data_IF_702821808953
#
_entry.id   IF_702821808953
#
_cell.length_a   1.000
_cell.length_b   1.000
_cell.length_c   1.000
_cell.angle_alpha   90.00
_cell.angle_beta   90.00
_cell.angle_gamma   90.00
#
_symmetry.space_group_name_H-M   'P 1'
#
loop_
_entity.id
_entity.type
_entity.pdbx_description
1 polymer ?
#
# COMPACT_ATOMS: atom_id res chain seq x y z
N UNK A 1 8.43 14.25 -36.46
CA UNK A 1 8.98 14.47 -35.42
C UNK A 1 8.20 15.10 -34.06
N UNK A 2 8.34 14.53 -33.51
CA UNK A 2 7.72 14.95 -31.70
C UNK A 2 8.30 14.19 -30.76
N UNK A 3 9.95 14.46 -30.64
CA UNK A 3 10.45 14.27 -29.24
C UNK A 3 10.30 15.23 -28.23
N UNK A 4 9.17 15.38 -27.63
CA UNK A 4 8.79 16.19 -26.89
C UNK A 4 8.31 15.25 -25.59
N UNK A 5 7.55 13.84 -25.60
CA UNK A 5 6.99 13.74 -24.58
C UNK A 5 8.03 13.00 -23.37
N UNK A 6 9.00 11.88 -24.01
CA UNK A 6 9.81 11.64 -23.55
C UNK A 6 10.34 12.41 -22.71
N UNK A 7 10.97 13.93 -22.73
CA UNK A 7 11.28 15.14 -21.48
C UNK A 7 10.75 15.41 -20.39
N UNK A 8 9.19 15.01 -20.79
CA UNK A 8 8.62 15.47 -19.88
C UNK A 8 8.52 14.51 -18.11
N UNK A 9 8.23 13.42 -19.52
CA UNK A 9 8.03 12.21 -18.43
C UNK A 9 9.54 11.90 -17.26
N UNK A 10 10.70 11.74 -17.88
CA UNK A 10 11.60 11.73 -17.45
C UNK A 10 11.82 12.54 -16.40
N UNK A 11 11.79 14.10 -16.46
CA UNK A 11 11.31 14.93 -15.03
C UNK A 11 10.63 14.53 -14.23
N UNK A 12 9.49 14.50 -14.28
CA UNK A 12 8.34 13.12 -13.61
C UNK A 12 8.67 12.39 -12.82
N UNK A 13 9.61 11.00 -13.64
CA UNK A 13 10.13 10.16 -13.15
C UNK A 13 11.37 10.21 -12.60
N UNK A 14 12.12 10.88 -12.99
CA UNK A 14 13.20 10.87 -12.33
C UNK A 14 13.95 10.09 -12.50
N UNK A 15 14.37 9.66 -13.63
CA UNK A 15 14.84 8.19 -14.30
C UNK A 15 15.49 8.28 -15.46
N UNK A 16 16.74 8.20 -15.92
CA UNK A 16 17.37 8.47 -16.93
C UNK A 16 17.12 6.76 -18.01
N UNK A 17 16.09 6.25 -17.41
CA UNK A 17 15.11 4.16 -18.11
C UNK A 17 14.72 4.98 -18.93
N UNK A 18 15.29 3.99 -20.09
CA UNK A 18 14.36 3.13 -20.87
C UNK A 18 12.74 3.04 -21.14
N UNK A 19 11.81 4.25 -21.66
CA UNK A 19 10.77 3.88 -21.32
C UNK A 19 9.54 2.59 -21.59
N UNK A 20 10.29 1.62 -21.99
CA UNK A 20 9.74 0.07 -21.94
C UNK A 20 11.19 -0.58 -22.49
N UNK A 21 10.94 -1.41 -21.30
CA UNK A 21 12.42 -3.05 -21.54
C UNK A 21 12.02 -3.60 -21.83
N UNK A 22 11.98 -4.51 -23.21
CA UNK A 22 11.15 -5.67 -22.99
C UNK A 22 12.28 -6.80 -22.30
N UNK A 23 11.12 -7.99 -21.46
CA UNK A 23 12.04 -8.87 -20.82
C UNK A 23 11.58 -10.39 -21.58
N UNK A 24 12.53 -11.31 -21.79
CA UNK A 24 13.10 -11.98 -22.84
C UNK A 24 13.02 -13.53 -21.65
N UNK A 25 12.33 -14.54 -21.78
CA UNK A 25 12.25 -15.50 -20.92
C UNK A 25 12.72 -15.08 -19.57
N UNK A 26 11.48 -14.45 -18.74
CA UNK A 26 11.51 -13.98 -17.50
C UNK A 26 11.04 -14.56 -16.20
N UNK A 27 11.75 -14.62 -15.35
CA UNK A 27 11.28 -15.29 -14.23
C UNK A 27 10.75 -14.41 -13.32
N UNK A 28 9.35 -14.39 -12.95
CA UNK A 28 8.99 -13.61 -11.97
C UNK A 28 8.63 -14.17 -10.65
N UNK A 29 8.57 -14.01 -9.29
CA UNK A 29 8.43 -14.31 -8.44
C UNK A 29 7.03 -13.38 -7.87
N UNK A 30 5.85 -14.33 -7.42
CA UNK A 30 4.33 -13.62 -6.89
C UNK A 30 4.66 -13.39 -5.62
N UNK A 31 4.15 -11.75 -5.39
CA UNK A 31 4.33 -11.46 -4.29
C UNK A 31 3.39 -11.36 -3.24
N UNK A 32 2.09 -11.48 -4.05
CA UNK A 32 0.73 -10.95 -3.81
C UNK A 32 0.01 -9.99 -4.40
N UNK A 33 -1.12 -9.63 -4.19
CA UNK A 33 -2.12 -8.53 -5.00
C UNK A 33 -2.85 -7.58 -3.72
N UNK A 34 -3.27 -6.71 -4.57
CA UNK A 34 -3.89 -5.71 -4.46
C UNK A 34 -5.01 -5.74 -4.81
N UNK A 35 -6.32 -5.83 -4.53
CA UNK A 35 -7.67 -5.24 -5.06
C UNK A 35 -7.99 -3.71 -4.57
N UNK A 36 -8.25 -2.93 -5.69
CA UNK A 36 -9.26 -1.40 -5.23
C UNK A 36 -9.95 -1.37 -5.99
N UNK A 37 -11.06 -0.56 -5.19
CA UNK A 37 -12.44 0.31 -5.86
C UNK A 37 -12.95 1.14 -6.26
N UNK A 38 -12.85 2.00 -7.06
CA UNK A 38 -13.50 2.92 -7.64
C UNK A 38 -14.89 3.21 -8.48
N UNK A 39 -15.71 3.16 -7.52
CA UNK A 39 -17.55 3.05 -8.38
C UNK A 39 -17.23 1.05 -8.90
N UNK A 40 -18.06 1.37 -9.79
CA UNK A 40 -18.15 0.18 -10.95
C UNK A 40 -16.75 -0.28 -11.08
N UNK A 41 -15.21 0.24 -11.02
CA UNK A 41 -14.14 -0.05 -11.74
C UNK A 41 -13.49 -1.32 -10.70
N UNK A 42 -13.05 -2.28 -10.80
CA UNK A 42 -12.23 -3.15 -10.15
C UNK A 42 -10.74 -3.13 -10.59
N UNK A 43 -9.53 -2.78 -9.64
CA UNK A 43 -8.41 -2.64 -10.15
C UNK A 43 -7.63 -3.75 -9.59
N UNK A 44 -6.95 -4.98 -9.93
CA UNK A 44 -5.72 -5.81 -8.96
C UNK A 44 -4.15 -5.20 -9.77
N UNK A 45 -3.80 -5.20 -8.82
CA UNK A 45 -2.29 -5.12 -8.33
C UNK A 45 -1.77 -6.42 -8.38
N UNK A 46 -1.04 -6.91 -9.41
CA UNK A 46 -0.15 -8.41 -8.41
C UNK A 46 1.55 -7.64 -8.79
N UNK A 47 1.70 -8.14 -7.81
CA UNK A 47 2.95 -7.86 -7.76
C UNK A 47 3.73 -9.05 -7.63
N UNK A 48 5.31 -8.86 -8.62
CA UNK A 48 5.76 -9.87 -9.03
C UNK A 48 7.42 -9.11 -8.75
N UNK A 49 8.18 -9.59 -7.69
CA UNK A 49 9.55 -9.79 -7.57
C UNK A 49 10.49 -10.33 -8.85
N UNK A 50 11.47 -9.32 -9.57
CA UNK A 50 11.91 -9.71 -10.63
C UNK A 50 13.59 -9.84 -10.34
N UNK A 51 14.02 -10.99 -9.96
CA UNK A 51 15.29 -11.07 -9.29
C UNK A 51 16.95 -10.27 -10.09
N UNK A 52 16.75 -10.37 -11.23
CA UNK A 52 17.55 -10.16 -12.58
C UNK A 52 17.42 -8.65 -12.50
N UNK A 53 16.72 -7.79 -12.23
CA UNK A 53 16.82 -6.00 -11.77
C UNK A 53 16.47 -5.82 -9.90
N UNK A 54 16.54 -6.70 -9.69
CA UNK A 54 16.29 -6.38 -7.95
C UNK A 54 15.14 -5.53 -7.50
N UNK A 55 13.63 -5.60 -8.28
CA UNK A 55 13.16 -4.87 -8.28
C UNK A 55 11.76 -5.53 -8.77
N UNK A 56 10.36 -5.09 -7.98
CA UNK A 56 9.45 -5.39 -7.71
C UNK A 56 8.39 -4.82 -8.71
N UNK A 57 8.08 -5.44 -9.69
CA UNK A 57 7.10 -5.00 -10.55
C UNK A 57 5.80 -5.43 -10.86
N UNK A 58 4.97 -4.25 -11.11
CA UNK A 58 3.27 -4.45 -10.72
C UNK A 58 2.64 -4.88 -12.53
N UNK A 59 1.96 -5.76 -12.04
CA UNK A 59 0.50 -6.12 -13.12
C UNK A 59 -0.40 -5.06 -12.83
N UNK A 60 -0.85 -4.48 -14.13
CA UNK A 60 -2.17 -3.96 -13.25
C UNK A 60 -3.13 -4.23 -13.85
N UNK A 61 -4.31 -4.56 -13.45
CA UNK A 61 -5.48 -4.91 -14.85
C UNK A 61 -6.85 -4.55 -13.91
N UNK A 62 -7.63 -4.00 -14.86
CA UNK A 62 -8.79 -3.05 -14.64
C UNK A 62 -10.09 -3.55 -15.22
N UNK A 63 -10.89 -3.95 -14.33
CA UNK A 63 -12.35 -4.66 -14.68
C UNK A 63 -13.65 -3.78 -14.12
N UNK A 64 -14.54 -3.59 -15.41
CA UNK A 64 -15.59 -2.77 -15.64
C UNK A 64 -16.81 -4.15 -14.41
N UNK A 65 -16.62 -3.66 -13.52
CA UNK A 65 -17.43 -5.41 -12.96
C UNK A 65 -17.41 -4.63 -10.78
N UNK A 66 -18.84 -5.58 -10.78
CA UNK A 66 -18.90 -4.96 -8.82
C UNK A 66 -18.16 -6.55 -8.16
N UNK A 67 -17.70 -7.12 -8.71
CA UNK A 67 -16.72 -8.54 -8.47
C UNK A 67 -15.74 -8.29 -7.72
N UNK A 68 -15.88 -9.07 -6.42
CA UNK A 68 -14.62 -9.03 -5.20
C UNK A 68 -13.40 -10.15 -5.94
N UNK A 69 -12.49 -9.73 -5.00
CA UNK A 69 -11.21 -10.44 -4.97
C UNK A 69 -10.88 -11.90 -5.20
N UNK A 70 -12.46 -12.58 -4.32
CA UNK A 70 -11.96 -14.16 -4.57
C UNK A 70 -12.50 -14.49 -6.17
N UNK A 71 -13.28 -13.88 -6.74
CA UNK A 71 -14.16 -13.76 -8.29
C UNK A 71 -13.00 -13.59 -9.04
N UNK A 72 -12.23 -12.03 -8.83
CA UNK A 72 -11.22 -11.68 -9.71
C UNK A 72 -10.06 -12.31 -9.52
N UNK A 73 -9.71 -13.14 -8.86
CA UNK A 73 -8.61 -13.77 -8.74
C UNK A 73 -8.82 -15.71 -9.88
N UNK A 74 -10.13 -15.47 -9.69
CA UNK A 74 -10.54 -16.62 -10.84
C UNK A 74 -10.05 -15.84 -12.20
N UNK A 75 -10.02 -14.72 -12.74
CA UNK A 75 -9.99 -14.02 -13.80
C UNK A 75 -8.43 -14.74 -14.43
N UNK A 76 -8.63 -14.95 -15.69
CA UNK A 76 -6.97 -15.17 -16.81
C UNK A 76 -6.14 -13.65 -17.28
N UNK A 77 -5.18 -13.56 -16.86
CA UNK A 77 -3.99 -12.52 -17.92
C UNK A 77 -3.31 -14.25 -18.46
N UNK A 78 -3.19 -13.77 -19.43
CA UNK A 78 -1.84 -14.30 -20.66
C UNK A 78 -2.26 -15.52 -20.59
N UNK A 79 -3.58 -16.15 -20.50
CA UNK A 79 -3.88 -17.66 -20.04
C UNK A 79 -3.68 -18.15 -18.23
N UNK A 80 -3.13 -17.17 -17.55
CA UNK A 80 -3.20 -18.04 -16.11
C UNK A 80 -4.24 -16.85 -15.27
N UNK A 81 -4.28 -17.83 -14.07
CA UNK A 81 -4.94 -17.26 -12.90
C UNK A 81 -4.50 -15.94 -12.89
N UNK A 82 -5.20 -14.79 -12.07
CA UNK A 82 -4.96 -13.41 -11.53
C UNK A 82 -4.12 -14.40 -9.73
N UNK A 83 -4.87 -15.29 -9.42
CA UNK A 83 -3.93 -15.87 -8.04
C UNK A 83 -2.95 -16.75 -8.23
N UNK A 84 -2.80 -17.25 -9.45
CA UNK A 84 -1.51 -17.99 -9.81
C UNK A 84 -0.41 -16.98 -10.13
N UNK A 85 -0.70 -15.94 -10.88
CA UNK A 85 0.07 -15.25 -10.90
C UNK A 85 0.46 -14.30 -9.70
N UNK A 86 -0.31 -14.15 -8.53
CA UNK A 86 0.58 -13.47 -7.69
C UNK A 86 0.94 -14.07 -6.31
N UNK A 87 1.02 -15.79 -6.70
CA UNK A 87 0.94 -16.37 -5.43
C UNK A 87 2.27 -17.63 -6.16
N UNK A 88 2.51 -17.61 -7.62
CA UNK A 88 3.25 -18.63 -7.92
C UNK A 88 4.74 -18.18 -8.83
N UNK A 89 5.53 -19.25 -8.82
CA UNK A 89 6.52 -18.61 -10.08
C UNK A 89 6.56 -18.46 -11.45
N UNK A 90 6.30 -16.95 -11.72
CA UNK A 90 5.58 -16.62 -13.26
C UNK A 90 6.87 -17.11 -14.42
N UNK A 91 6.87 -17.98 -15.21
CA UNK A 91 7.81 -18.07 -16.51
C UNK A 91 6.97 -17.43 -17.46
N UNK A 92 7.79 -16.12 -18.47
CA UNK A 92 7.64 -15.65 -19.04
C UNK A 92 7.92 -15.93 -20.67
N UNK A 93 7.72 -16.16 -21.69
CA UNK A 93 8.73 -15.80 -23.02
C UNK A 93 8.54 -14.63 -23.45
N UNK A 94 8.04 -13.54 -23.27
CA UNK A 94 7.67 -12.34 -23.65
C UNK A 94 6.57 -11.12 -22.60
N UNK A 95 7.99 -10.63 -21.81
CA UNK A 95 7.15 -9.52 -21.47
C UNK A 95 8.03 -8.18 -21.22
N UNK A 96 7.21 -7.09 -21.07
CA UNK A 96 7.43 -5.61 -20.97
C UNK A 96 7.76 -4.55 -20.20
N UNK A 97 8.72 -4.22 -19.75
CA UNK A 97 8.63 -3.48 -18.08
C UNK A 97 8.64 -1.91 -18.74
N UNK A 98 7.65 -0.92 -17.87
CA UNK A 98 8.64 0.38 -17.72
C UNK A 98 9.51 0.75 -16.94
N UNK A 99 10.23 2.24 -16.76
CA UNK A 99 10.89 2.66 -15.68
C UNK A 99 9.89 3.30 -15.09
N UNK A 100 8.44 3.02 -14.90
CA UNK A 100 7.50 3.17 -13.35
C UNK A 100 7.52 1.89 -13.18
N UNK A 101 8.01 0.86 -13.51
CA UNK A 101 8.01 -0.93 -12.73
C UNK A 101 6.62 -1.39 -13.16
N UNK A 102 5.75 -0.72 -14.10
CA UNK A 102 4.61 -1.58 -14.46
C UNK A 102 5.33 -2.72 -15.24
N UNK A 103 4.19 -3.77 -15.53
CA UNK A 103 4.76 -4.55 -16.50
C UNK A 103 3.77 -5.07 -17.34
N UNK A 104 3.90 -5.76 -18.69
CA UNK A 104 2.79 -6.00 -19.62
C UNK A 104 3.47 -7.54 -20.10
N UNK A 105 2.47 -8.40 -19.67
CA UNK A 105 2.88 -9.98 -20.09
C UNK A 105 2.32 -9.71 -21.65
N UNK A 106 2.78 -10.62 -22.25
CA UNK A 106 2.79 -10.44 -23.89
C UNK A 106 1.87 -11.65 -24.30
N UNK A 107 0.67 -11.70 -24.78
CA UNK A 107 -0.49 -12.26 -25.34
C UNK A 107 -0.14 -12.64 -26.73
N UNK A 108 0.76 -12.57 -27.66
CA UNK A 108 1.00 -12.74 -29.19
C UNK A 108 0.97 -14.37 -28.81
N UNK A 109 0.17 -15.09 -29.75
CA UNK A 109 0.00 -16.48 -30.69
C UNK A 109 1.49 -17.39 -30.14
N UNK A 110 2.69 -17.21 -29.98
CA UNK A 110 3.85 -17.41 -29.64
C UNK A 110 4.44 -17.29 -28.18
N UNK A 111 3.76 -16.65 -27.83
CA UNK A 111 4.08 -16.03 -26.06
C UNK A 111 3.32 -17.16 -25.09
N UNK A 112 4.01 -17.81 -24.50
CA UNK A 112 3.62 -18.71 -23.41
C UNK A 112 3.88 -17.96 -22.12
N UNK A 113 3.27 -18.12 -20.96
CA UNK A 113 3.19 -17.34 -19.66
C UNK A 113 2.41 -18.75 -19.03
N UNK A 114 3.24 -19.43 -18.10
CA UNK A 114 2.98 -20.48 -17.14
C UNK A 114 3.40 -19.75 -15.49
N UNK A 115 2.57 -19.83 -14.51
CA UNK A 115 2.37 -20.07 -13.18
C UNK A 115 2.88 -21.55 -12.32
N UNK A 116 3.61 -21.91 -11.50
CA UNK A 116 3.62 -22.55 -11.08
C UNK A 116 3.99 -22.29 -9.92
N UNK A 117 3.00 -23.20 -8.66
CA UNK A 117 3.48 -23.07 -7.13
C UNK A 117 4.34 -23.55 -6.76
N UNK A 118 4.79 -22.63 -5.93
CA UNK A 118 6.93 -22.48 -5.60
C UNK A 118 6.43 -22.77 -3.62
N UNK A 119 6.94 -23.58 -3.70
CA UNK A 119 7.84 -23.58 -2.03
C UNK A 119 9.09 -22.76 -1.86
N UNK A 120 9.14 -21.88 -0.75
CA UNK A 120 10.75 -21.10 -0.63
C UNK A 120 10.89 -19.97 -1.93
N UNK A 121 10.49 -20.00 -2.54
CA UNK A 121 10.34 -18.96 -3.63
C UNK A 121 11.10 -17.64 -2.95
N UNK A 122 10.80 -16.95 -1.77
CA UNK A 122 10.99 -16.22 -1.45
C UNK A 122 12.56 -16.11 -0.58
N UNK A 123 12.71 -17.02 -0.30
CA UNK A 123 13.88 -17.31 0.69
C UNK A 123 15.14 -16.77 -0.28
N UNK A 124 15.60 -16.97 -1.57
CA UNK A 124 16.19 -16.53 -2.87
C UNK A 124 16.12 -15.40 -3.53
N UNK A 125 15.06 -14.83 -2.86
CA UNK A 125 15.24 -13.24 -3.55
C UNK A 125 16.14 -12.43 -2.91
N UNK A 126 16.65 -10.93 -4.06
CA UNK A 126 17.93 -10.63 -3.97
C UNK A 126 17.59 -9.85 -2.59
N UNK A 127 19.12 -9.50 -1.86
CA UNK A 127 18.97 -9.06 -0.58
C UNK A 127 17.97 -7.67 -0.09
N UNK A 128 18.03 -7.25 -1.74
CA UNK A 128 17.19 -5.14 -1.84
C UNK A 128 15.81 -5.88 -1.58
N UNK A 129 15.10 -7.06 -1.94
CA UNK A 129 13.96 -7.64 -1.60
C UNK A 129 13.42 -7.47 -0.16
N UNK A 130 14.60 -9.03 -0.12
CA UNK A 130 14.25 -9.87 1.23
C UNK A 130 15.10 -9.12 2.04
N UNK A 131 14.07 -8.30 3.40
CA UNK A 131 14.95 -7.47 4.32
C UNK A 131 14.74 -8.53 5.59
N UNK A 132 15.99 -9.20 6.12
CA UNK A 132 15.80 -9.51 7.20
C UNK A 132 15.98 -8.94 8.80
N UNK A 133 16.59 -7.60 8.44
CA UNK A 133 17.29 -6.76 9.51
C UNK A 133 15.83 -5.59 9.36
N UNK A 134 15.48 -5.57 10.48
CA UNK A 134 14.45 -4.47 11.02
C UNK A 134 14.60 -3.38 10.80
N UNK A 135 15.92 -3.19 11.99
CA UNK A 135 16.65 -1.50 12.26
C UNK A 135 17.30 -1.34 10.93
N UNK A 136 17.90 -1.90 10.31
CA UNK A 136 18.53 -1.58 8.96
C UNK A 136 17.23 -0.75 8.31
N UNK A 137 16.29 -1.58 7.84
CA UNK A 137 15.00 -1.19 7.13
C UNK A 137 14.33 0.26 7.48
N UNK A 138 14.09 0.36 8.86
CA UNK A 138 13.72 1.37 10.25
C UNK A 138 14.93 2.45 9.18
N UNK A 139 16.12 2.38 9.57
CA UNK A 139 17.29 3.78 8.89
C UNK A 139 17.03 4.14 7.44
N UNK A 140 16.87 3.09 6.73
CA UNK A 140 16.36 3.16 5.08
C UNK A 140 15.15 4.21 5.06
N UNK A 141 14.55 3.87 5.70
CA UNK A 141 13.15 4.67 5.36
C UNK A 141 13.24 5.90 6.27
N UNK A 142 14.09 5.92 7.06
CA UNK A 142 14.03 7.48 7.85
C UNK A 142 15.06 8.22 7.00
N UNK A 143 15.53 7.34 6.45
CA UNK A 143 16.51 8.90 5.14
C UNK A 143 16.13 9.05 3.75
N UNK A 144 14.53 8.62 3.65
CA UNK A 144 13.88 8.99 2.35
C UNK A 144 13.44 10.42 2.76
N UNK A 145 12.97 11.07 1.46
CA UNK A 145 12.30 12.00 1.87
C UNK A 145 11.00 11.75 2.00
N UNK A 146 10.39 12.90 2.46
CA UNK A 146 9.08 12.84 2.93
C UNK A 146 8.07 12.57 1.95
N UNK A 147 7.07 11.58 2.06
CA UNK A 147 5.87 11.00 1.17
C UNK A 147 5.52 11.87 0.30
N UNK A 148 4.65 13.23 0.83
CA UNK A 148 4.37 14.18 -0.54
C UNK A 148 5.44 14.59 -1.45
N UNK A 149 6.65 14.79 -1.19
CA UNK A 149 7.74 14.86 -2.29
C UNK A 149 8.65 14.31 -2.68
N UNK A 150 8.41 12.42 -2.24
CA UNK A 150 8.97 11.59 -2.51
C UNK A 150 8.45 10.94 -4.19
N UNK A 151 9.57 10.64 -5.20
CA UNK A 151 9.13 10.28 -6.38
C UNK A 151 8.07 8.72 -6.40
N UNK A 152 6.96 9.00 -6.61
CA UNK A 152 5.80 8.01 -6.86
C UNK A 152 6.21 6.83 -7.83
N UNK A 153 7.38 6.14 -7.49
CA UNK A 153 7.42 4.87 -8.27
C UNK A 153 7.04 3.46 -7.76
N UNK A 154 5.86 2.84 -8.46
CA UNK A 154 5.20 1.58 -8.68
C UNK A 154 5.74 0.42 -7.54
N UNK A 155 5.54 0.14 -6.64
CA UNK A 155 6.12 -0.75 -5.76
C UNK A 155 7.07 -0.32 -5.27
N UNK A 156 7.31 0.60 -5.12
CA UNK A 156 9.19 1.38 -4.97
C UNK A 156 9.45 0.32 -3.09
N UNK A 157 8.42 0.79 -2.14
CA UNK A 157 8.76 0.17 -1.12
C UNK A 157 7.85 -1.42 -1.05
N UNK A 158 7.66 -1.76 -1.76
CA UNK A 158 7.35 -3.39 -1.48
C UNK A 158 8.54 -3.95 -0.99
N UNK A 159 8.37 -4.61 -0.06
CA UNK A 159 10.08 -5.63 0.64
C UNK A 159 9.34 -6.95 1.21
N UNK A 160 9.84 -7.66 1.03
CA UNK A 160 9.44 -9.29 1.90
C UNK A 160 10.41 -9.05 3.03
N UNK A 161 9.85 -9.55 4.29
CA UNK A 161 10.29 -9.47 5.25
C UNK A 161 9.92 -10.90 6.28
N UNK A 162 10.98 -11.49 6.13
CA UNK A 162 10.92 -13.04 7.46
C UNK A 162 10.68 -12.46 8.36
N UNK A 163 9.56 -13.45 9.45
CA UNK A 163 9.01 -13.55 10.27
C UNK A 163 9.82 -14.49 11.10
N UNK A 164 10.31 -13.79 12.16
CA UNK A 164 11.03 -14.89 13.06
C UNK A 164 9.77 -15.31 14.19
N UNK A 165 9.14 -14.54 14.57
CA UNK A 165 8.24 -14.80 15.27
C UNK A 165 6.99 -13.61 14.92
N UNK A 166 5.68 -14.35 15.54
CA UNK A 166 4.33 -13.47 15.56
C UNK A 166 4.05 -13.16 17.19
N UNK A 167 4.14 -11.63 17.77
CA UNK A 167 3.90 -11.88 18.65
C UNK A 167 2.99 -11.68 19.44
N UNK A 168 2.00 -10.71 18.57
CA UNK A 168 0.28 -10.21 18.76
C UNK A 168 -0.21 -10.20 17.78
N UNK A 169 -1.65 -9.94 17.82
CA UNK A 169 -2.53 -10.10 16.88
C UNK A 169 -3.45 -9.60 17.40
N UNK A 170 -4.10 -8.18 17.15
CA UNK A 170 -5.46 -7.56 17.84
C UNK A 170 -5.94 -7.21 16.94
N UNK A 171 -7.37 -6.96 16.94
CA UNK A 171 -8.24 -6.76 15.91
C UNK A 171 -9.31 -5.42 16.79
N UNK A 172 -9.23 -4.33 15.78
CA UNK A 172 -9.71 -3.16 16.07
C UNK A 172 -11.59 -2.84 15.48
N UNK A 173 -12.68 -3.09 16.04
CA UNK A 173 -13.48 -3.47 15.42
C UNK A 173 -13.97 -2.00 14.72
N UNK A 174 -13.95 -1.08 15.65
CA UNK A 174 -14.30 0.12 14.96
C UNK A 174 -13.67 0.66 14.00
N UNK A 175 -12.12 -0.04 13.76
CA UNK A 175 -11.50 0.57 12.53
C UNK A 175 -11.19 -0.66 11.45
N UNK A 176 -12.16 -1.44 11.69
CA UNK A 176 -11.90 -2.78 10.97
C UNK A 176 -10.32 -3.07 10.35
N UNK A 177 -9.52 -2.90 11.64
CA UNK A 177 -8.60 -3.05 11.21
C UNK A 177 -8.01 -4.51 12.12
N UNK A 178 -6.93 -5.51 11.37
CA UNK A 178 -6.12 -5.99 12.04
C UNK A 178 -4.55 -5.19 12.16
N UNK A 179 -4.24 -5.08 13.35
CA UNK A 179 -2.79 -4.70 13.67
C UNK A 179 -1.91 -6.16 14.27
N UNK A 180 -0.93 -6.43 13.90
CA UNK A 180 -0.20 -8.04 14.55
C UNK A 180 1.41 -7.50 14.71
N UNK A 181 1.89 -7.47 15.94
CA UNK A 181 3.80 -7.42 15.88
C UNK A 181 4.23 -8.02 15.75
N UNK A 182 5.08 -8.50 14.55
CA UNK A 182 5.71 -9.58 14.66
C UNK A 182 7.33 -8.90 14.75
N UNK A 183 8.14 -9.85 15.00
CA UNK A 183 9.55 -9.45 14.92
C UNK A 183 10.68 -10.16 14.18
N UNK A 184 11.20 -10.01 13.92
CA UNK A 184 12.94 -10.62 12.94
C UNK A 184 13.75 -11.43 13.80
N UNK A 185 14.89 -11.90 13.29
CA UNK A 185 15.86 -12.76 14.21
C UNK A 185 16.14 -12.13 15.16
N UNK A 186 16.27 -11.34 15.35
CA UNK A 186 17.10 -9.73 16.26
C UNK A 186 16.53 -9.58 17.52
N UNK A 187 15.13 -10.11 17.25
CA UNK A 187 13.99 -9.41 18.03
C UNK A 187 13.45 -7.92 17.75
N UNK A 188 13.93 -7.34 16.81
CA UNK A 188 12.99 -5.91 16.34
C UNK A 188 11.68 -6.42 16.03
N UNK A 189 11.01 -5.61 16.30
CA UNK A 189 9.63 -5.29 15.74
C UNK A 189 9.54 -4.79 14.36
N UNK A 190 8.15 -4.75 13.69
CA UNK A 190 7.27 -4.50 12.93
C UNK A 190 5.79 -4.61 12.42
N UNK A 191 4.88 -4.24 12.51
CA UNK A 191 3.40 -3.71 12.40
C UNK A 191 3.04 -4.34 11.55
N UNK A 192 2.36 -5.11 11.34
CA UNK A 192 1.18 -5.88 10.02
C UNK A 192 0.47 -5.33 10.25
N UNK A 193 -0.16 -4.23 9.41
CA UNK A 193 -1.67 -3.64 9.43
C UNK A 193 -2.22 -3.99 8.34
N UNK A 194 -3.17 -3.99 8.63
CA UNK A 194 -4.35 -4.42 7.23
C UNK A 194 -6.00 -3.88 7.49
N UNK A 195 -6.55 -2.96 6.99
CA UNK A 195 -7.45 -2.61 7.18
C UNK A 195 -8.67 -3.53 6.07
N UNK A 196 -9.79 -3.85 6.45
CA UNK A 196 -11.14 -3.83 5.90
C UNK A 196 -11.27 -3.39 4.54
N UNK A 197 -11.61 -4.28 3.23
CA UNK A 197 -12.37 -3.40 2.08
C UNK A 197 -12.90 -4.18 1.17
N UNK A 198 -14.25 -3.73 1.14
CA UNK A 198 -15.41 -4.10 0.61
C UNK A 198 -15.12 -5.22 -0.42
N UNK A 199 -13.92 -4.73 -1.23
CA UNK A 199 -13.62 -5.58 -2.84
C UNK A 199 -12.84 -6.75 -2.22
N UNK A 200 -12.94 -7.19 -1.16
CA UNK A 200 -11.60 -8.29 -0.60
C UNK A 200 -11.46 -9.02 1.00
N UNK A 201 -13.16 -8.81 0.81
CA UNK A 201 -13.85 -9.56 1.82
C UNK A 201 -13.28 -10.88 2.81
N UNK A 202 -12.40 -11.31 2.61
CA UNK A 202 -12.02 -12.75 3.19
C UNK A 202 -10.18 -12.05 3.31
N UNK A 203 -10.42 -10.44 3.19
CA UNK A 203 -8.95 -9.93 3.60
C UNK A 203 -8.14 -10.17 5.03
N UNK A 204 -8.76 -9.89 5.86
CA UNK A 204 -8.67 -9.82 7.78
C UNK A 204 -8.35 -11.31 7.72
N UNK A 205 -9.39 -11.90 7.67
CA UNK A 205 -9.66 -13.08 8.14
C UNK A 205 -8.32 -14.41 7.30
N UNK A 206 -7.63 -14.26 6.73
CA UNK A 206 -6.69 -14.51 5.76
C UNK A 206 -5.46 -14.01 6.17
N UNK A 207 -5.60 -12.35 6.72
CA UNK A 207 -4.23 -12.04 7.54
C UNK A 207 -4.00 -12.73 8.66
N UNK A 208 -5.03 -12.53 9.26
CA UNK A 208 -4.96 -13.89 10.83
C UNK A 208 -4.40 -15.04 10.92
N UNK A 209 -5.16 -16.03 9.62
CA UNK A 209 -5.02 -17.07 9.65
C UNK A 209 -3.60 -17.59 9.63
N UNK A 210 -3.08 -16.69 8.56
CA UNK A 210 -1.59 -16.75 7.58
C UNK A 210 -0.60 -16.66 9.06
N UNK A 211 -1.03 -15.71 9.46
CA UNK A 211 -0.10 -15.03 11.22
C UNK A 211 -0.06 -16.20 11.74
N UNK A 212 -1.81 -16.99 12.78
CA UNK A 212 -1.24 -18.10 13.09
C UNK A 212 -1.42 -19.37 12.70
N UNK A 213 -1.29 -19.82 11.57
CA UNK A 213 -0.90 -20.56 10.55
C UNK A 213 0.93 -20.57 10.19
N UNK A 214 1.59 -19.88 10.84
CA UNK A 214 3.10 -19.94 11.05
C UNK A 214 4.15 -19.45 9.45
N UNK A 215 3.02 -18.19 9.09
CA UNK A 215 3.93 -17.92 7.70
C UNK A 215 5.22 -17.31 8.33
N UNK A 216 6.09 -17.41 7.02
CA UNK A 216 7.65 -17.37 7.25
C UNK A 216 7.94 -15.90 6.86
N UNK A 217 7.51 -15.71 6.01
CA UNK A 217 7.68 -14.18 5.20
C UNK A 217 6.32 -13.63 5.09
N UNK A 218 6.44 -11.83 5.13
CA UNK A 218 5.08 -11.23 4.78
C UNK A 218 5.96 -10.27 3.56
N UNK A 219 5.10 -10.38 2.24
CA UNK A 219 5.33 -9.18 1.54
C UNK A 219 4.65 -8.39 1.51
N UNK A 220 5.03 -7.07 1.83
CA UNK A 220 4.15 -5.84 1.96
C UNK A 220 4.75 -4.56 1.50
N UNK A 221 3.79 -3.57 1.39
CA UNK A 221 4.29 -1.87 1.11
C UNK A 221 5.10 -1.71 2.84
N UNK A 222 5.80 -1.17 2.85
CA UNK A 222 6.59 -0.98 4.27
C UNK A 222 6.48 1.18 4.10
N UNK A 223 6.26 1.19 5.37
CA UNK A 223 6.47 2.91 5.96
C UNK A 223 7.04 2.95 7.20
N UNK A 224 7.35 3.92 7.56
CA UNK A 224 7.59 4.85 8.76
C UNK A 224 6.34 5.11 9.42
N UNK A 225 5.79 4.73 10.93
CA UNK A 225 4.90 5.37 11.44
C UNK A 225 5.18 5.04 12.75
N UNK A 226 4.78 5.91 13.76
CA UNK A 226 4.74 5.80 14.85
C UNK A 226 5.88 4.88 15.63
N UNK A 227 7.08 5.35 14.85
CA UNK A 227 8.48 4.99 15.22
C UNK A 227 9.09 3.50 14.77
N UNK A 228 7.51 3.18 14.44
CA UNK A 228 7.86 1.28 14.34
C UNK A 228 7.97 1.90 12.78
N UNK A 229 8.40 0.11 11.94
CA UNK A 229 8.47 -0.10 10.93
C UNK A 229 6.75 -0.87 10.40
N UNK A 230 5.82 -0.16 9.16
CA UNK A 230 4.44 -0.68 9.52
C UNK A 230 4.60 -1.26 8.12
N UNK A 231 4.45 -2.60 8.20
CA UNK A 231 3.78 -2.99 6.69
C UNK A 231 2.28 -3.33 6.10
N UNK A 232 1.54 -2.77 5.32
CA UNK A 232 0.55 -3.27 4.47
C UNK A 232 0.61 -4.63 3.44
N UNK A 233 0.39 -5.64 4.36
CA UNK A 233 0.20 -6.94 3.50
C UNK A 233 -0.15 -7.12 2.44
N UNK A 234 0.30 -7.70 1.24
CA UNK A 234 0.03 -8.06 -0.18
C UNK A 234 -0.01 -9.16 -0.40
N UNK A 235 0.94 -10.26 0.52
CA UNK A 235 0.88 -11.62 0.46
C UNK A 235 1.35 -12.12 1.98
N UNK A 236 1.11 -13.59 2.09
CA UNK A 236 2.14 -14.23 2.82
C UNK A 236 2.81 -15.57 2.55
N UNK A 237 3.55 -16.09 2.72
CA UNK A 237 4.11 -17.21 2.18
C UNK A 237 4.70 -17.95 3.46
N UNK A 238 4.09 -19.75 3.55
CA UNK A 238 4.28 -20.50 4.49
C UNK A 238 5.11 -21.59 3.47
N UNK A 239 4.97 -22.74 4.06
CA UNK A 239 5.71 -24.28 3.80
C UNK A 239 4.23 -24.40 2.73
N UNK A 240 3.17 -24.01 2.72
CA UNK A 240 2.43 -24.63 2.22
C UNK A 240 2.01 -23.65 0.80
N UNK A 241 2.60 -22.56 0.69
CA UNK A 241 2.57 -21.48 -0.32
C UNK A 241 2.45 -20.54 -0.05
N UNK A 242 1.55 -19.92 -0.84
CA UNK A 242 1.32 -18.01 -0.90
C UNK A 242 0.17 -17.69 -0.73
N UNK A 243 -0.22 -17.35 0.19
CA UNK A 243 -1.94 -16.26 0.80
C UNK A 243 -1.78 -14.74 0.00
N UNK A 244 -2.46 -14.97 -0.39
CA UNK A 244 -3.01 -13.46 -1.19
C UNK A 244 -4.51 -13.07 -0.30
N UNK A 245 -3.93 -12.18 0.64
CA UNK A 245 -5.06 -11.72 1.24
C UNK A 245 -6.51 -11.36 0.95
N UNK A 246 -5.99 -10.58 -0.43
CA UNK A 246 -6.98 -9.51 -1.31
C UNK A 246 -7.84 -10.37 -2.23
N UNK A 247 -7.63 -11.24 -2.48
CA UNK A 247 -7.97 -12.64 -3.01
C UNK A 247 -8.68 -13.60 -2.38
N UNK A 248 -8.41 -13.60 -1.53
CA UNK A 248 -9.27 -14.84 -0.65
C UNK A 248 -10.55 -14.56 -0.20
N UNK A 249 -11.11 -15.99 0.20
CA UNK A 249 -13.31 -15.90 0.10
C UNK A 249 -13.34 -15.44 1.40
N UNK A 250 -14.45 -14.76 1.71
CA UNK A 250 -14.26 -14.78 3.08
C UNK A 250 -14.90 -16.12 3.90
N UNK A 251 -13.99 -16.47 5.29
CA UNK A 251 -14.25 -17.39 5.97
C UNK A 251 -15.46 -17.27 6.58
N UNK A 252 -16.16 -18.25 7.05
CA UNK A 252 -16.64 -18.99 8.21
C UNK A 252 -15.83 -17.99 9.62
N UNK A 253 -15.91 -16.82 9.73
CA UNK A 253 -15.78 -16.24 11.25
C UNK A 253 -14.52 -17.05 12.19
N UNK A 254 -13.18 -17.59 12.18
CA UNK A 254 -12.31 -17.29 13.39
C UNK A 254 -12.44 -15.57 14.15
N UNK A 255 -13.00 -16.14 15.14
CA UNK A 255 -13.35 -14.77 16.55
C UNK A 255 -11.78 -14.34 16.55
N UNK A 256 -11.50 -13.47 15.83
CA UNK A 256 -9.78 -12.69 16.69
C UNK A 256 -10.19 -12.54 17.59
N UNK A 257 -9.43 -13.01 18.59
CA UNK A 257 -9.52 -12.49 19.79
C UNK A 257 -9.55 -11.35 20.35
N UNK A 258 -10.92 -11.00 21.18
CA UNK A 258 -11.13 -9.44 21.26
C UNK A 258 -10.25 -9.23 22.44
N UNK A 259 -8.99 -8.55 21.86
CA UNK A 259 -8.13 -7.48 22.42
C UNK A 259 -8.43 -5.83 22.23
N UNK A 260 -9.17 -5.21 23.24
CA UNK A 260 -8.96 -4.03 22.52
C UNK A 260 -7.94 -3.38 22.80
N UNK A 261 -6.59 -3.04 21.51
CA UNK A 261 -5.25 -2.56 21.20
C UNK A 261 -5.67 -1.40 21.90
N UNK A 262 -5.42 -1.12 23.43
CA UNK A 262 -5.35 0.42 24.18
C UNK A 262 -4.04 1.06 23.92
N UNK A 263 -3.69 1.42 22.64
CA UNK A 263 -2.75 2.45 22.26
C UNK A 263 -3.89 3.94 21.98
N UNK A 264 -4.32 4.57 23.43
CA UNK A 264 -4.88 5.81 23.02
C UNK A 264 -3.43 6.63 22.48
N UNK A 265 -3.45 6.73 21.31
CA UNK A 265 -2.68 7.95 20.36
C UNK A 265 -2.93 9.12 20.28
N UNK A 266 -3.62 10.10 21.36
CA UNK A 266 -4.39 11.37 21.04
C UNK A 266 -3.40 12.05 19.87
N UNK A 267 -2.89 12.00 19.60
CA UNK A 267 -1.74 12.55 18.87
C UNK A 267 -1.87 12.31 17.58
N UNK A 268 -1.64 10.99 17.02
CA UNK A 268 -1.88 10.65 16.12
C UNK A 268 -3.12 10.48 15.77
N UNK A 269 -4.20 10.47 16.42
CA UNK A 269 -5.92 10.20 16.26
C UNK A 269 -6.06 11.69 16.03
N UNK A 270 -5.74 12.80 16.49
CA UNK A 270 -5.93 14.01 16.21
C UNK A 270 -5.34 14.23 14.88
N UNK A 271 -4.18 13.98 14.22
CA UNK A 271 -3.86 14.08 13.24
C UNK A 271 -4.34 13.02 11.78
N UNK A 272 -4.73 12.33 12.43
CA UNK A 272 -5.44 11.21 11.40
C UNK A 272 -6.50 12.20 11.08
N UNK A 273 -7.60 12.11 12.03
CA UNK A 273 -9.01 13.13 11.53
C UNK A 273 -8.57 14.24 11.26
N UNK A 274 -7.72 15.04 11.27
CA UNK A 274 -7.44 15.83 10.22
C UNK A 274 -7.31 15.77 8.96
N UNK A 275 -6.28 14.74 8.92
CA UNK A 275 -6.41 14.21 7.10
C UNK A 275 -7.52 14.03 6.56
N UNK A 276 -8.30 13.15 7.51
CA UNK A 276 -9.45 12.44 6.64
C UNK A 276 -10.20 14.22 6.42
N UNK A 277 -10.19 14.93 7.29
CA UNK A 277 -11.25 16.36 6.55
C UNK A 277 -10.65 16.93 5.55
N UNK A 278 -9.48 17.29 5.47
CA UNK A 278 -9.01 17.64 4.24
C UNK A 278 -8.93 17.17 3.04
N UNK A 279 -9.05 14.97 3.39
CA UNK A 279 -9.36 14.62 2.00
C UNK A 279 -11.01 14.73 2.06
N UNK A 280 -11.87 14.57 2.41
CA UNK A 280 -12.70 14.96 2.41
C UNK A 280 -13.39 16.44 1.89
N UNK A 281 -12.48 17.55 2.13
CA UNK A 281 -12.64 18.72 1.53
C UNK A 281 -11.99 18.55 -0.29
N UNK A 282 -11.24 18.06 -0.27
CA UNK A 282 -10.24 18.20 -1.61
C UNK A 282 -11.38 16.77 -2.60
N UNK A 283 -12.36 15.67 -1.95
CA UNK A 283 -12.82 14.81 -2.65
C UNK A 283 -13.94 15.98 -3.40
N UNK A 284 -14.97 16.57 -2.14
CA UNK A 284 -16.19 17.36 -2.62
C UNK A 284 -15.45 19.01 -3.45
N UNK A 285 -14.27 18.58 -3.49
CA UNK A 285 -13.77 20.38 -4.33
C UNK A 285 -14.65 21.34 -3.43
N UNK A 286 -13.86 22.43 -3.27
CA UNK A 286 -13.86 23.87 -2.39
C UNK A 286 -15.21 23.88 -2.84
N UNK A 287 -15.92 24.35 -4.04
CA UNK A 287 -17.12 24.76 -4.29
C UNK A 287 -18.27 24.34 -3.81
N UNK A 288 -18.06 22.72 -3.30
CA UNK A 288 -19.38 22.16 -3.20
C UNK A 288 -19.06 21.69 -1.93
N UNK A 289 -19.00 22.23 -0.60
CA UNK A 289 -18.50 21.99 1.07
C UNK A 289 -19.68 22.05 1.80
N UNK A 290 -20.31 21.72 2.25
CA UNK A 290 -21.64 21.16 3.30
C UNK A 290 -21.34 22.30 4.69
N UNK A 291 -22.38 23.57 4.63
CA UNK A 291 -22.25 24.40 5.36
C UNK A 291 -21.46 23.99 7.04
N UNK A 292 -21.39 22.77 7.66
CA UNK A 292 -20.67 22.50 8.60
C UNK A 292 -19.68 22.31 8.60
N UNK A 293 -18.72 22.43 7.21
CA UNK A 293 -17.44 21.98 6.81
C UNK A 293 -16.44 22.97 7.90
N UNK A 294 -16.82 24.12 7.67
CA UNK A 294 -16.39 25.26 8.21
C UNK A 294 -15.95 24.97 9.71
N UNK A 295 -17.04 24.43 10.51
CA UNK A 295 -16.93 24.11 11.83
C UNK A 295 -16.51 22.87 11.97
N UNK A 296 -16.22 22.12 11.45
CA UNK A 296 -15.92 20.67 11.52
C UNK A 296 -14.34 21.16 11.39
N UNK A 297 -13.90 21.90 10.77
CA UNK A 297 -12.39 22.11 10.43
C UNK A 297 -11.59 23.24 11.51
N UNK A 298 -12.34 24.20 12.44
CA UNK A 298 -12.21 24.62 13.24
C UNK A 298 -12.17 23.53 14.44
N UNK A 299 -12.75 22.89 14.77
CA UNK A 299 -12.58 21.94 15.65
C UNK A 299 -11.54 20.83 15.70
N UNK A 300 -11.58 20.15 14.43
CA UNK A 300 -10.03 19.81 14.11
C UNK A 300 -8.84 20.40 14.35
N UNK A 301 -9.18 21.87 14.31
CA UNK A 301 -7.62 22.99 14.69
C UNK A 301 -7.87 22.95 16.11
N UNK A 302 -8.73 23.24 17.01
CA UNK A 302 -8.80 22.82 18.65
C UNK A 302 -8.24 22.03 19.04
N UNK A 303 -8.24 20.51 18.32
CA UNK A 303 -7.81 19.41 18.49
C UNK A 303 -6.37 18.83 18.54
N UNK A 304 -5.81 19.65 17.67
CA UNK A 304 -4.47 19.55 17.21
C UNK A 304 -4.14 20.61 17.93
N UNK A 305 -4.45 22.14 18.55
CA UNK A 305 -3.78 22.73 19.72
C UNK A 305 -3.64 22.05 21.07
N UNK A 306 -4.38 21.22 21.39
CA UNK A 306 -4.76 20.67 22.70
C UNK A 306 -3.74 19.69 22.46
N UNK A 307 -3.72 19.41 21.42
CA UNK A 307 -2.10 17.61 21.37
C UNK A 307 -0.77 18.68 21.39
N UNK A 308 -0.86 19.96 21.42
CA UNK A 308 0.42 20.77 20.66
C UNK A 308 0.49 21.44 19.24
N UNK A 309 -0.37 20.35 18.09
CA UNK A 309 0.14 21.16 17.06
C UNK A 309 0.02 22.10 17.10
N UNK A 310 0.53 23.33 17.27
CA UNK A 310 -0.31 24.53 16.91
C UNK A 310 -0.15 24.86 15.87
N UNK A 311 1.03 24.72 15.14
CA UNK A 311 1.40 25.31 14.19
C UNK A 311 0.47 24.32 12.72
N UNK A 312 -0.03 23.17 13.08
CA UNK A 312 -1.09 22.42 12.22
C UNK A 312 -2.18 22.91 12.53
N UNK A 313 -2.36 22.87 13.74
CA UNK A 313 -3.67 24.01 13.85
C UNK A 313 -4.30 25.62 13.18
N UNK A 314 -3.51 26.11 13.54
CA UNK A 314 -3.55 27.33 12.72
C UNK A 314 -3.19 27.04 11.11
N UNK A 315 -2.64 26.04 10.52
CA UNK A 315 -3.19 26.18 9.29
C UNK A 315 -4.30 25.43 8.78
N UNK A 316 -4.64 24.80 9.29
CA UNK A 316 -6.35 24.31 9.27
C UNK A 316 -7.12 25.42 9.45
N UNK A 317 -7.02 26.21 10.61
CA UNK A 317 -7.65 27.46 10.85
C UNK A 317 -7.61 28.67 9.69
N UNK A 318 -6.15 28.72 9.01
CA UNK A 318 -5.83 29.81 7.69
C UNK A 318 -7.10 29.23 6.65
N UNK A 319 -6.84 27.74 6.64
CA UNK A 319 -7.97 27.49 5.29
C UNK A 319 -9.50 27.43 5.90
N UNK A 320 -9.74 26.99 7.09
CA UNK A 320 -11.22 27.29 7.36
C UNK A 320 -11.74 28.72 6.88
N UNK A 321 -10.55 29.82 7.46
CA UNK A 321 -11.13 31.51 7.16
C UNK A 321 -11.18 31.69 5.74
N UNK A 322 -10.82 31.05 4.82
CA UNK A 322 -10.59 31.35 3.50
C UNK A 322 -12.14 30.73 2.23
N UNK A 323 -12.23 29.66 3.31
CA UNK A 323 -13.50 28.89 2.53
C UNK A 323 -15.06 30.29 2.76
N UNK A 324 -14.91 29.80 1.34
CA UNK A 324 -16.35 31.25 1.14
C UNK A 324 -17.35 30.42 0.06
N UNK A 325 -18.13 31.56 -0.39
CA UNK A 325 -19.02 31.24 -1.59
C UNK A 325 -18.03 31.21 -2.79
N UNK A 326 -16.83 31.60 -2.96
CA UNK A 326 -16.53 31.60 -4.11
C UNK A 326 -15.24 31.80 -3.54
N UNK A 327 -14.34 30.34 -2.99
CA UNK A 327 -13.43 29.78 -3.00
C UNK A 327 -12.33 30.14 -4.33
N UNK A 328 -11.33 30.58 -4.06
CA UNK A 328 -10.52 31.12 -5.37
C UNK A 328 -9.43 30.38 -4.70
N UNK A 329 -7.83 30.24 -5.51
CA UNK A 329 -6.63 30.16 -5.48
C UNK A 329 -6.17 29.66 -3.93
N UNK A 330 -6.12 31.03 -3.08
CA UNK A 330 -5.89 31.23 -1.71
C UNK A 330 -6.39 29.95 -1.07
N UNK A 331 -8.12 29.58 -1.18
CA UNK A 331 -7.91 28.74 -0.19
C UNK A 331 -7.58 27.35 -0.99
N UNK A 332 -6.83 26.91 -2.17
CA UNK A 332 -6.85 25.64 -2.63
C UNK A 332 -5.24 25.96 -2.01
N UNK A 333 -4.30 26.66 -1.84
CA UNK A 333 -3.04 26.98 -1.43
C UNK A 333 -3.07 27.20 0.44
N UNK A 334 -3.99 27.54 0.70
CA UNK A 334 -4.24 26.76 2.13
C UNK A 334 -4.50 25.85 2.45
N UNK A 335 -5.39 25.04 1.47
CA UNK A 335 -5.92 23.32 2.00
C UNK A 335 -4.49 22.83 1.40
N UNK A 336 -3.44 23.21 0.87
CA UNK A 336 -2.22 22.22 0.58
C UNK A 336 -1.60 22.68 1.48
N UNK A 337 -1.25 23.78 2.11
CA UNK A 337 -0.55 23.72 3.02
C UNK A 337 -0.58 23.36 4.47
N UNK A 338 -1.95 23.10 4.94
CA UNK A 338 -2.58 22.71 5.55
C UNK A 338 -2.31 20.84 5.80
N UNK A 339 -2.39 20.72 4.51
CA UNK A 339 -2.43 19.29 4.02
C UNK A 339 -1.19 18.87 3.43
N UNK A 340 0.22 19.41 3.66
CA UNK A 340 1.89 19.48 3.48
C UNK A 340 2.30 19.00 4.76
N UNK A 341 1.64 20.29 5.70
CA UNK A 341 2.29 19.79 6.93
C UNK A 341 1.41 18.55 8.09
N UNK A 342 -0.06 18.53 7.96
CA UNK A 342 -0.15 17.40 8.64
C UNK A 342 0.26 16.18 7.88
N UNK A 343 0.71 16.37 6.40
CA UNK A 343 0.97 14.99 5.94
C UNK A 343 2.73 14.32 6.69
N UNK A 344 2.97 15.61 6.93
CA UNK A 344 4.38 15.72 7.68
C UNK A 344 4.57 15.21 9.08
N UNK A 345 4.04 16.00 9.72
CA UNK A 345 3.69 15.34 11.48
C UNK A 345 3.29 14.06 11.21
N UNK A 346 2.12 13.33 10.70
CA UNK A 346 1.59 12.06 10.54
C UNK A 346 3.19 10.71 9.93
N UNK A 347 3.72 11.21 9.30
CA UNK A 347 5.40 10.33 8.64
C UNK A 347 6.27 10.49 10.34
N UNK A 348 6.18 11.53 10.98
CA UNK A 348 7.28 11.91 12.18
C UNK A 348 6.63 11.61 13.27
N UNK A 349 5.68 11.36 13.42
CA UNK A 349 4.72 10.70 14.96
C UNK A 349 5.63 9.57 15.38
N UNK A 350 6.22 9.56 16.24
CA UNK A 350 6.38 8.31 16.96
C UNK A 350 5.32 7.59 17.68
#
# INVERSE_FOLDING_TARGET
MTRGGAALASRVLGTDEAPETALRRARLDGLGARVSAAGDERTVDVFLAHADSSAVLVLRRQYATEESGPALGRRRVAGVSVQALAGGAVITESASRSASRAVRLGTRRLSRTEAMTTRDSWQHLPRTLLVPDLAGLAVELDALPPRPIRARVEAELVRVVPIAEVRSVTYAPGAQRVDAEIADVNGVTARVSAVHAACAPGRLDAVVAALEGGARFVAGSVRRSGGTVVIDPIGFASDDGVVVPDLAAAGSATDPRDRPGELTDPLGRAVMDALGLLAEVAHRGLLHLPAPMTGRLRDAAKRLDAVGLRLAGAAINALAARLGPDPGDDAVEAWADAYLRLGLCAELLP
#
